data_IF_200220187805
#
_entry.id   IF_200220187805
#
_cell.length_a   1.000
_cell.length_b   1.000
_cell.length_c   1.000
_cell.angle_alpha   90.00
_cell.angle_beta   90.00
_cell.angle_gamma   90.00
#
_symmetry.space_group_name_H-M   'P 1'
#
loop_
_entity.id
_entity.type
_entity.pdbx_description
1 polymer ?
#
# COMPACT_ATOMS: atom_id res chain seq x y z
N UNK A 1 3.92 -1.52 19.10
CA UNK A 1 3.08 -1.72 17.96
C UNK A 1 2.00 -2.21 18.22
N UNK A 2 1.99 -4.19 18.49
CA UNK A 2 0.61 -4.95 19.15
C UNK A 2 -0.05 -4.01 20.37
N UNK A 3 1.00 -3.69 21.39
CA UNK A 3 0.61 -3.80 22.57
C UNK A 3 -0.18 -2.22 22.85
N UNK A 4 0.43 -1.43 21.92
CA UNK A 4 -0.51 0.45 21.81
C UNK A 4 -1.86 0.15 21.26
N UNK A 5 -2.02 -0.71 19.73
CA UNK A 5 -3.27 -1.20 19.56
C UNK A 5 -4.47 -1.88 20.41
N UNK A 6 -3.94 -2.63 21.48
CA UNK A 6 -4.94 -3.48 22.22
C UNK A 6 -4.64 -2.63 23.61
N UNK A 7 -4.27 -1.60 24.04
CA UNK A 7 -4.83 -0.34 24.93
C UNK A 7 -5.39 0.30 24.34
N UNK A 8 -5.24 0.86 23.12
CA UNK A 8 -6.05 1.63 22.43
C UNK A 8 -8.04 0.64 22.61
N UNK A 9 -7.71 -0.27 21.79
CA UNK A 9 -8.99 -0.81 21.94
C UNK A 9 -9.91 -1.05 23.67
N UNK A 10 -9.03 -1.31 24.45
CA UNK A 10 -9.33 -1.50 25.71
C UNK A 10 -10.16 0.14 26.43
N UNK A 11 -9.18 0.98 26.09
CA UNK A 11 -9.70 2.41 26.50
C UNK A 11 -10.81 2.81 25.40
N UNK A 12 -10.96 2.33 24.10
CA UNK A 12 -12.08 2.51 23.23
C UNK A 12 -13.40 1.68 23.66
N UNK A 13 -13.30 0.76 24.37
CA UNK A 13 -14.51 -0.71 24.72
C UNK A 13 -14.66 0.17 26.23
N UNK A 14 -13.61 0.85 27.31
CA UNK A 14 -14.39 1.39 28.48
C UNK A 14 -15.17 3.12 27.89
N UNK A 15 -15.05 3.25 26.89
CA UNK A 15 -15.53 4.70 26.58
C UNK A 15 -17.08 4.46 25.68
N UNK A 16 -16.98 3.16 25.21
CA UNK A 16 -18.36 2.90 24.70
C UNK A 16 -18.84 1.18 25.25
N UNK A 17 -19.28 1.93 26.36
CA UNK A 17 -19.53 0.48 27.39
C UNK A 17 -20.93 -0.60 26.86
N UNK A 18 -21.55 -0.03 25.71
CA UNK A 18 -22.61 -0.09 25.12
C UNK A 18 -22.43 -1.22 23.93
N UNK A 19 -21.39 -1.64 23.60
CA UNK A 19 -20.75 -2.10 22.82
C UNK A 19 -20.41 -2.03 21.52
N UNK A 20 -20.33 -0.70 21.24
CA UNK A 20 -20.73 0.22 19.67
C UNK A 20 -18.99 -0.24 19.62
N UNK A 21 -18.03 -0.31 20.37
CA UNK A 21 -16.99 -0.72 19.74
C UNK A 21 -16.15 -1.86 19.01
N UNK A 22 -17.25 -2.87 19.28
CA UNK A 22 -17.09 -3.60 17.98
C UNK A 22 -17.36 -3.66 16.49
N UNK A 23 -17.70 -2.50 16.50
CA UNK A 23 -17.91 -2.16 14.66
C UNK A 23 -16.79 -1.04 14.44
N UNK A 24 -15.85 -0.86 15.28
CA UNK A 24 -14.81 0.38 14.84
C UNK A 24 -13.54 -0.78 14.59
N UNK A 25 -13.20 -0.45 13.13
CA UNK A 25 -12.11 -1.45 12.75
C UNK A 25 -10.97 -0.55 12.84
N UNK A 26 -9.96 -1.22 13.68
CA UNK A 26 -8.76 -0.72 14.27
C UNK A 26 -7.87 -1.60 14.07
N UNK A 27 -6.73 -0.91 13.34
CA UNK A 27 -5.40 -1.70 12.74
C UNK A 27 -4.35 -0.78 12.52
N UNK A 28 -3.11 -1.43 11.97
CA UNK A 28 -2.11 -1.22 10.76
C UNK A 28 -2.81 -1.23 9.60
N UNK A 29 -2.43 -0.02 8.66
CA UNK A 29 -3.16 -0.12 7.11
C UNK A 29 -2.60 -1.64 6.92
N UNK A 30 -1.79 -2.19 7.00
CA UNK A 30 -1.30 -3.52 6.60
C UNK A 30 -2.48 -4.60 6.84
N UNK A 31 -3.19 -4.61 8.19
CA UNK A 31 -3.85 -5.64 8.74
C UNK A 31 -5.27 -5.19 8.63
N UNK A 32 -5.45 -4.19 8.29
CA UNK A 32 -6.91 -3.60 7.40
C UNK A 32 -6.99 -3.75 6.17
N UNK A 33 -6.25 -3.54 5.43
CA UNK A 33 -6.02 -3.64 3.95
C UNK A 33 -6.18 -5.29 3.68
N UNK A 34 -4.98 -5.85 4.40
CA UNK A 34 -5.07 -7.46 4.12
C UNK A 34 -6.69 -8.67 4.10
N UNK A 35 -7.21 -7.68 5.55
CA UNK A 35 -8.71 -8.12 5.43
C UNK A 35 -9.60 -8.19 3.92
N UNK A 36 -9.52 -6.56 3.97
CA UNK A 36 -10.40 -6.26 2.61
C UNK A 36 -9.60 -6.78 1.41
N UNK A 37 -8.54 -7.28 1.06
CA UNK A 37 -8.12 -8.10 0.31
C UNK A 37 -8.23 -9.52 0.39
N UNK A 38 -8.68 -9.95 1.51
CA UNK A 38 -9.10 -11.27 1.79
C UNK A 38 -10.59 -11.62 1.34
N UNK A 39 -11.41 -10.47 1.87
CA UNK A 39 -12.35 -10.63 1.35
C UNK A 39 -12.95 -10.29 -0.16
N UNK A 40 -12.00 -10.18 -0.87
CA UNK A 40 -12.31 -10.17 -2.46
C UNK A 40 -11.21 -10.27 -3.02
N UNK A 41 -10.50 -11.43 -2.55
CA UNK A 41 -9.04 -12.05 -3.28
C UNK A 41 -9.45 -12.76 -4.99
N UNK A 42 -10.51 -13.06 -4.51
CA UNK A 42 -10.82 -13.29 -6.33
C UNK A 42 -11.43 -13.06 -6.98
N UNK A 43 -11.66 -10.89 -6.95
CA UNK A 43 -11.43 -9.94 -7.78
C UNK A 43 -10.53 -9.63 -8.04
N UNK A 44 -9.24 -9.65 -8.26
CA UNK A 44 -7.85 -9.48 -8.32
C UNK A 44 -6.96 -10.94 -8.54
N UNK A 45 -7.73 -11.77 -8.75
CA UNK A 45 -7.18 -13.15 -9.26
C UNK A 45 -6.43 -13.77 -7.90
N UNK A 46 -6.36 -13.51 -6.94
CA UNK A 46 -5.70 -14.24 -5.84
C UNK A 46 -6.69 -15.57 -5.27
N UNK A 47 -5.97 -16.11 -4.62
CA UNK A 47 -6.71 -17.09 -3.63
C UNK A 47 -7.45 -16.41 -2.33
N UNK A 48 -8.36 -16.52 -1.57
CA UNK A 48 -8.60 -15.61 -0.42
C UNK A 48 -7.69 -16.20 0.70
N UNK A 49 -7.07 -17.57 0.99
CA UNK A 49 -5.85 -17.76 1.69
C UNK A 49 -4.62 -17.52 0.90
N UNK A 50 -4.43 -16.75 0.35
CA UNK A 50 -2.96 -15.67 -0.03
C UNK A 50 -2.21 -15.95 1.15
N UNK A 51 -0.82 -16.18 0.70
CA UNK A 51 0.32 -16.20 1.77
C UNK A 51 0.91 -14.67 2.08
N UNK A 52 1.34 -14.12 2.99
CA UNK A 52 1.99 -12.93 2.84
C UNK A 52 3.64 -13.07 2.85
N UNK A 53 4.74 -12.93 2.12
CA UNK A 53 6.30 -13.48 1.95
C UNK A 53 6.34 -12.29 2.99
N UNK A 54 7.52 -12.64 3.51
CA UNK A 54 8.26 -12.35 4.67
C UNK A 54 9.51 -11.41 4.14
N UNK A 55 10.60 -10.38 4.20
CA UNK A 55 11.38 -10.25 3.16
C UNK A 55 12.34 -11.05 2.94
N UNK A 56 12.59 -12.18 3.87
CA UNK A 56 13.43 -13.34 3.40
C UNK A 56 12.62 -14.20 2.42
N UNK A 57 11.74 -14.43 2.14
CA UNK A 57 11.13 -14.75 0.65
C UNK A 57 11.14 -14.16 -0.52
N UNK A 58 11.42 -13.29 0.00
CA UNK A 58 11.30 -12.04 -1.45
C UNK A 58 12.52 -12.37 -1.54
N UNK A 59 13.23 -11.67 -1.15
CA UNK A 59 14.97 -12.18 -1.54
C UNK A 59 15.33 -13.57 -1.85
N UNK A 60 15.22 -13.88 -1.32
CA UNK A 60 15.29 -15.61 -1.98
C UNK A 60 14.59 -15.96 -3.37
N UNK A 61 13.51 -15.59 -3.38
CA UNK A 61 12.66 -15.70 -4.69
C UNK A 61 13.78 -14.42 -6.02
N UNK A 62 13.80 -13.78 -5.41
CA UNK A 62 14.85 -12.68 -6.24
C UNK A 62 15.96 -13.40 -6.41
N UNK A 63 16.91 -13.66 -5.63
CA UNK A 63 18.16 -14.49 -5.55
C UNK A 63 17.84 -15.54 -7.08
N UNK A 64 16.37 -16.58 -7.21
CA UNK A 64 16.45 -17.90 -7.60
C UNK A 64 16.12 -16.84 -9.42
N UNK A 65 15.09 -15.82 -8.61
CA UNK A 65 15.38 -14.89 -10.49
C UNK A 65 16.25 -14.82 -11.24
N UNK A 66 17.04 -13.80 -10.38
CA UNK A 66 18.64 -13.25 -11.11
C UNK A 66 19.76 -14.36 -11.37
N UNK A 67 19.62 -15.73 -10.81
CA UNK A 67 20.29 -16.85 -11.29
C UNK A 67 19.75 -17.97 -12.76
N UNK A 68 18.20 -17.30 -12.36
CA UNK A 68 17.80 -18.22 -13.68
C UNK A 68 18.20 -17.80 -15.00
N UNK A 69 17.74 -16.08 -14.91
CA UNK A 69 18.22 -15.44 -16.19
C UNK A 69 19.78 -14.64 -16.29
N UNK A 70 20.67 -15.90 -15.48
CA UNK A 70 21.91 -16.08 -15.47
C UNK A 70 22.62 -14.41 -15.35
N UNK A 71 22.07 -13.72 -14.50
CA UNK A 71 22.64 -12.46 -14.43
C UNK A 71 23.66 -12.11 -13.11
N UNK A 72 24.59 -11.58 -13.47
CA UNK A 72 25.83 -11.02 -12.55
C UNK A 72 24.95 -10.89 -11.24
N UNK A 73 25.49 -11.61 -10.17
CA UNK A 73 24.82 -11.49 -8.49
C UNK A 73 25.30 -9.86 -7.88
N UNK A 74 26.18 -9.86 -8.42
CA UNK A 74 27.14 -8.82 -7.71
C UNK A 74 26.44 -7.37 -8.50
N UNK A 75 25.88 -7.50 -9.71
CA UNK A 75 25.14 -6.08 -9.84
C UNK A 75 23.74 -6.01 -9.32
N UNK A 76 23.09 -7.59 -9.63
CA UNK A 76 21.12 -7.82 -9.38
C UNK A 76 21.42 -8.08 -8.03
N UNK A 77 21.90 -7.30 -6.74
CA UNK A 77 21.74 -7.89 -5.43
C UNK A 77 20.27 -7.70 -5.11
N UNK A 78 19.83 -9.05 -5.05
CA UNK A 78 18.41 -9.34 -4.54
C UNK A 78 17.95 -8.12 -3.17
N UNK A 79 18.45 -7.80 -2.48
CA UNK A 79 18.40 -6.31 -1.25
C UNK A 79 18.14 -5.00 -2.11
N UNK A 80 19.05 -4.67 -3.24
CA UNK A 80 18.31 -3.63 -4.03
C UNK A 80 17.85 -3.83 -4.87
N UNK A 81 16.89 -5.11 -5.24
CA UNK A 81 16.25 -5.08 -6.07
C UNK A 81 14.77 -5.75 -5.23
N UNK A 82 14.82 -5.96 -4.46
CA UNK A 82 13.62 -5.92 -3.35
C UNK A 82 13.24 -4.52 -2.69
N UNK A 83 14.40 -3.66 -2.36
CA UNK A 83 13.47 -1.93 -2.90
C UNK A 83 13.20 -1.37 -3.04
N UNK A 84 13.92 -1.71 -4.83
CA UNK A 84 13.60 -1.22 -6.21
C UNK A 84 11.69 -1.44 -6.29
N UNK A 85 12.06 -2.23 -6.14
CA UNK A 85 10.20 -2.98 -6.38
C UNK A 85 9.45 -2.60 -5.15
N UNK A 86 9.89 -2.81 -4.14
CA UNK A 86 9.39 -2.08 -3.05
C UNK A 86 8.92 -0.28 -3.10
N UNK A 87 9.86 0.61 -3.67
CA UNK A 87 9.49 1.84 -3.91
C UNK A 87 8.62 1.64 -5.44
N UNK A 88 8.48 1.43 -6.27
CA UNK A 88 7.84 0.93 -7.37
C UNK A 88 6.12 0.51 -7.07
N UNK A 89 5.99 -0.55 -6.08
CA UNK A 89 4.88 -0.84 -5.35
C UNK A 89 4.46 0.37 -4.61
N UNK A 90 4.98 1.14 -3.88
CA UNK A 90 4.48 2.31 -2.60
C UNK A 90 4.37 3.55 -3.61
N UNK A 91 4.99 3.47 -5.03
CA UNK A 91 4.40 4.51 -5.91
C UNK A 91 3.75 4.54 -6.95
N UNK A 92 2.52 3.22 -6.41
CA UNK A 92 1.51 2.56 -7.53
C UNK A 92 1.96 2.38 -8.91
N UNK A 93 3.24 2.05 -9.09
CA UNK A 93 4.13 1.51 -10.61
C UNK A 93 4.11 0.25 -10.66
N UNK A 94 2.77 -0.54 -11.53
CA UNK A 94 3.03 -1.49 -11.86
C UNK A 94 4.06 -2.01 -12.38
N UNK A 95 4.26 -3.78 -12.86
CA UNK A 95 5.45 -4.08 -13.67
C UNK A 95 5.14 -3.69 -15.16
N UNK A 96 3.75 -3.32 -15.61
CA UNK A 96 3.69 -3.08 -16.93
C UNK A 96 3.73 -1.77 -17.20
N UNK A 97 3.45 -1.30 -16.09
CA UNK A 97 3.82 0.55 -16.57
C UNK A 97 5.33 0.41 -16.19
N UNK A 98 5.60 0.03 -15.39
CA UNK A 98 7.35 0.45 -15.27
C UNK A 98 7.94 -0.10 -16.67
N UNK A 99 7.54 -1.23 -17.05
CA UNK A 99 8.19 -1.69 -18.79
C UNK A 99 8.14 -0.87 -19.85
N UNK A 100 6.44 -0.11 -19.58
CA UNK A 100 6.57 0.91 -20.73
C UNK A 100 7.04 2.61 -20.60
N UNK A 101 7.43 2.74 -19.84
CA UNK A 101 8.74 3.96 -19.16
C UNK A 101 9.49 4.34 -19.09
N UNK A 102 9.81 4.89 -20.74
CA UNK A 102 11.58 4.37 -21.58
C UNK A 102 12.12 5.25 -20.36
N UNK A 103 12.05 6.48 -19.45
CA UNK A 103 12.36 6.91 -18.60
C UNK A 103 13.23 6.12 -17.55
N UNK A 104 12.30 5.33 -16.74
CA UNK A 104 12.79 4.33 -16.25
C UNK A 104 13.71 3.45 -16.75
N UNK A 105 13.41 2.44 -17.77
CA UNK A 105 14.66 1.98 -18.80
C UNK A 105 15.81 2.77 -18.94
N UNK A 106 15.47 3.76 -19.12
CA UNK A 106 17.05 5.01 -19.30
C UNK A 106 18.04 5.24 -18.29
N UNK A 107 17.44 4.95 -17.14
CA UNK A 107 17.61 5.29 -15.55
C UNK A 107 18.63 3.42 -15.25
N UNK A 108 17.20 2.44 -15.39
CA UNK A 108 18.44 1.28 -15.13
C UNK A 108 19.35 1.13 -15.84
N UNK A 109 19.78 1.54 -17.59
CA UNK A 109 20.55 1.41 -18.39
C UNK A 109 21.85 1.62 -17.35
N UNK A 110 21.73 3.30 -17.41
CA UNK A 110 22.83 3.90 -16.29
C UNK A 110 22.88 3.36 -14.94
N UNK A 111 22.25 2.84 -14.32
CA UNK A 111 22.61 1.97 -13.13
C UNK A 111 23.13 0.88 -13.67
N UNK A 112 23.30 -0.06 -14.87
CA UNK A 112 23.86 -0.93 -14.91
C UNK A 112 22.86 -2.11 -14.54
N UNK A 113 21.37 -1.95 -14.53
CA UNK A 113 20.80 -3.12 -14.42
C UNK A 113 19.39 -3.08 -15.59
N UNK A 114 19.64 -3.29 -16.59
CA UNK A 114 18.78 -3.04 -17.53
C UNK A 114 17.56 -3.77 -17.71
N UNK A 115 18.10 -5.05 -16.71
CA UNK A 115 17.10 -6.20 -16.81
C UNK A 115 15.66 -6.10 -15.47
N UNK A 116 16.05 -4.89 -14.91
CA UNK A 116 15.11 -4.80 -14.12
C UNK A 116 13.96 -4.82 -13.69
N UNK A 117 13.30 -4.06 -15.08
CA UNK A 117 11.45 -3.97 -15.26
C UNK A 117 11.47 -5.51 -15.39
N UNK A 118 12.38 -6.52 -16.28
CA UNK A 118 12.14 -8.09 -16.21
C UNK A 118 11.90 -8.34 -14.96
N UNK A 119 12.79 -8.53 -14.46
CA UNK A 119 13.00 -8.85 -13.13
C UNK A 119 11.72 -8.49 -12.12
N UNK A 120 11.41 -7.05 -11.99
CA UNK A 120 10.30 -6.83 -11.16
C UNK A 120 8.90 -7.75 -11.87
N UNK A 121 8.76 -7.76 -13.18
CA UNK A 121 7.38 -8.51 -13.93
C UNK A 121 7.28 -9.99 -13.45
N UNK A 122 8.60 -10.52 -13.50
CA UNK A 122 9.01 -11.96 -13.53
C UNK A 122 8.40 -12.20 -11.75
N UNK A 123 8.86 -11.58 -11.12
CA UNK A 123 8.70 -11.58 -9.60
C UNK A 123 7.03 -11.51 -8.63
N UNK A 124 6.60 -10.07 -9.52
CA UNK A 124 5.24 -10.24 -9.81
C UNK A 124 4.33 -11.40 -10.00
N UNK A 125 4.68 -11.81 -11.20
CA UNK A 125 4.36 -13.08 -12.28
C UNK A 125 4.01 -14.30 -11.16
N UNK A 126 5.63 -14.63 -10.30
CA UNK A 126 5.85 -15.79 -9.68
C UNK A 126 4.75 -15.69 -8.24
N UNK A 127 4.72 -14.50 -7.38
CA UNK A 127 4.16 -14.22 -6.64
C UNK A 127 2.96 -14.45 -6.89
N UNK A 128 2.15 -14.21 -7.97
CA UNK A 128 0.52 -14.02 -8.04
C UNK A 128 0.61 -15.71 -8.03
N UNK A 129 1.14 -16.32 -9.49
CA UNK A 129 1.36 -18.05 -9.49
C UNK A 129 0.99 -18.64 -8.23
N UNK A 130 2.05 -18.37 -7.25
CA UNK A 130 2.28 -19.13 -5.90
C UNK A 130 1.04 -18.73 -4.71
N UNK A 131 -0.02 -17.56 -5.32
CA UNK A 131 -0.95 -17.52 -4.80
C UNK A 131 -0.19 -16.53 -3.09
N UNK A 132 0.74 -15.63 -3.45
CA UNK A 132 1.42 -14.93 -2.37
C UNK A 132 1.31 -13.34 -2.40
N UNK A 133 1.66 -12.29 -2.00
CA UNK A 133 1.65 -11.06 -1.37
C UNK A 133 2.88 -10.59 -0.69
N UNK A 134 3.76 -9.79 -1.11
CA UNK A 134 4.43 -9.33 -0.34
C UNK A 134 3.92 -7.88 0.19
N UNK A 135 4.63 -7.47 1.52
CA UNK A 135 3.56 -6.31 2.56
C UNK A 135 3.68 -5.49 1.56
N UNK A 136 3.99 -4.90 0.46
CA UNK A 136 3.60 -3.55 -0.38
C UNK A 136 2.80 -4.28 -1.14
N UNK A 137 2.65 -5.30 -1.93
CA UNK A 137 1.35 -6.23 -2.88
C UNK A 137 0.22 -5.19 -1.60
N UNK A 138 0.35 -5.56 -0.77
CA UNK A 138 -1.05 -5.28 0.11
C UNK A 138 -1.71 -4.23 -0.25
N UNK A 139 -0.78 -2.81 -0.04
CA UNK A 139 -0.96 -1.58 -0.28
C UNK A 139 -1.99 -1.41 -2.31
N UNK A 140 -0.73 -1.99 -2.96
CA UNK A 140 -0.77 -2.27 -4.80
C UNK A 140 -2.21 -2.44 -4.93
N UNK A 141 -2.08 -3.89 -4.49
CA UNK A 141 -3.61 -4.78 -4.58
C UNK A 141 -4.79 -4.32 -4.33
N UNK A 142 -4.79 -3.58 -2.89
CA UNK A 142 -6.07 -2.55 -2.10
C UNK A 142 -6.38 -1.53 -3.33
N UNK A 143 -5.23 -0.94 -3.71
CA UNK A 143 -5.24 0.57 -4.53
C UNK A 143 -6.45 -0.36 -6.30
N UNK A 144 -5.77 -1.51 -6.65
CA UNK A 144 -6.06 -1.91 -7.80
C UNK A 144 -7.18 -2.07 -7.63
N UNK A 145 -7.46 -3.22 -6.48
CA UNK A 145 -8.62 -3.41 -6.03
C UNK A 145 -10.09 -2.10 -6.50
N UNK A 146 -9.68 -1.39 -5.65
CA UNK A 146 -10.53 -0.11 -5.39
C UNK A 146 -10.83 0.72 -6.43
N UNK A 147 -9.64 0.69 -7.37
CA UNK A 147 -9.73 1.25 -8.71
C UNK A 147 -10.93 0.50 -9.53
N UNK A 148 -10.77 -0.97 -10.14
CA UNK A 148 -10.67 -1.84 -10.99
C UNK A 148 -12.03 -2.36 -10.55
N UNK A 149 -12.92 -2.30 -8.91
CA UNK A 149 -13.79 -3.02 -8.60
C UNK A 149 -14.99 -1.72 -8.00
N UNK A 150 -15.42 -0.78 -8.55
CA UNK A 150 -16.40 -0.19 -7.98
C UNK A 150 -17.71 -0.19 -7.27
N UNK A 151 -17.95 -1.39 -7.29
CA UNK A 151 -19.12 -2.35 -6.39
C UNK A 151 -18.25 -2.42 -5.06
N UNK A 152 -17.00 -2.80 -4.95
CA UNK A 152 -16.17 -3.06 -3.87
C UNK A 152 -16.07 -1.76 -3.07
N UNK A 153 -15.75 -1.00 -3.91
CA UNK A 153 -15.18 0.83 -3.60
C UNK A 153 -16.59 1.44 -3.20
N UNK A 154 -17.43 1.30 -3.34
CA UNK A 154 -18.74 2.01 -2.68
C UNK A 154 -19.13 1.20 -1.78
N UNK A 155 -19.26 0.07 -1.21
CA UNK A 155 -19.38 -0.33 -0.26
C UNK A 155 -18.74 -0.22 1.00
N UNK A 156 -16.95 -0.43 0.53
CA UNK A 156 -16.29 0.34 2.12
C UNK A 156 -16.25 1.54 2.06
N UNK A 157 -16.80 2.35 1.12
CA UNK A 157 -16.80 3.86 1.11
C UNK A 157 -18.46 3.89 2.46
N UNK A 158 -19.63 3.23 2.37
CA UNK A 158 -20.82 3.37 3.05
C UNK A 158 -20.37 2.79 3.98
N UNK A 159 -19.64 1.81 4.37
CA UNK A 159 -18.82 1.30 5.77
C UNK A 159 -17.82 2.15 6.61
N UNK A 160 -17.12 2.75 6.14
CA UNK A 160 -16.32 3.65 6.44
C UNK A 160 -16.59 5.29 6.72
N UNK A 161 -17.63 5.43 7.29
CA UNK A 161 -18.67 6.98 7.49
C UNK A 161 -17.01 7.84 8.06
N UNK A 162 -16.52 7.39 8.85
CA UNK A 162 -15.01 7.69 9.90
C UNK A 162 -13.94 7.30 9.36
N UNK A 163 -12.82 8.11 9.11
CA UNK A 163 -11.86 7.84 8.68
C UNK A 163 -10.64 8.59 9.60
N UNK A 164 -10.24 8.05 10.73
CA UNK A 164 -9.12 8.82 11.78
C UNK A 164 -7.82 7.60 11.10
N UNK A 165 -6.84 8.66 11.38
CA UNK A 165 -5.39 8.22 10.89
C UNK A 165 -4.09 8.75 11.63
N UNK A 166 -3.59 7.92 12.36
CA UNK A 166 -2.85 8.32 13.23
C UNK A 166 -1.42 8.30 12.58
N UNK A 167 -0.28 9.40 13.26
CA UNK A 167 1.24 9.09 12.47
C UNK A 167 1.24 9.35 11.22
N UNK A 168 0.24 10.52 10.55
CA UNK A 168 0.18 10.77 9.08
C UNK A 168 1.17 10.89 8.34
N UNK A 169 2.41 11.36 9.31
CA UNK A 169 3.84 12.12 8.46
C UNK A 169 4.54 10.94 7.93
N UNK A 170 4.01 9.58 8.61
CA UNK A 170 4.86 8.37 7.88
C UNK A 170 3.72 7.97 7.14
N UNK A 171 2.61 8.44 6.01
CA UNK A 171 2.04 8.05 5.18
C UNK A 171 2.48 7.62 4.01
N UNK A 172 3.11 7.01 3.02
CA UNK A 172 2.82 6.28 2.09
C UNK A 172 1.89 7.46 0.55
N UNK A 173 2.49 6.92 -0.19
CA UNK A 173 1.59 7.93 -1.65
C UNK A 173 0.52 6.40 -1.89
N UNK A 174 0.94 5.10 -1.71
CA UNK A 174 -0.20 3.94 -1.69
C UNK A 174 -1.53 4.45 -0.65
N UNK A 175 -0.64 4.27 0.43
CA UNK A 175 -1.57 4.46 1.61
C UNK A 175 -2.27 6.13 1.58
N UNK A 176 -1.98 7.12 1.33
CA UNK A 176 -2.57 8.24 0.95
C UNK A 176 -3.90 8.08 -0.10
N UNK A 177 -3.43 7.76 -1.23
CA UNK A 177 -4.37 7.42 -2.32
C UNK A 177 -5.47 6.11 -2.20
N UNK A 178 -5.23 5.13 -1.05
CA UNK A 178 -6.45 4.63 -0.44
C UNK A 178 -7.54 5.36 0.52
N UNK A 179 -7.00 5.98 1.40
CA UNK A 179 -7.60 6.62 2.34
C UNK A 179 -8.41 7.66 1.14
N UNK A 180 -7.55 8.95 0.73
CA UNK A 180 -8.10 9.16 -0.31
C UNK A 180 -10.04 8.74 -1.24
N UNK A 181 -9.89 7.82 -1.19
CA UNK A 181 -10.62 6.78 -2.53
C UNK A 181 -11.43 6.33 -1.62
N UNK A 182 -11.43 5.93 -0.16
CA UNK A 182 -12.30 5.62 0.61
C UNK A 182 -13.23 6.79 1.25
N UNK A 183 -12.55 8.10 1.32
CA UNK A 183 -13.21 9.09 1.73
C UNK A 183 -14.29 9.60 0.73
N UNK A 184 -14.28 9.22 0.26
CA UNK A 184 -14.89 9.99 -1.55
C UNK A 184 -16.13 10.46 -1.10
N UNK A 185 -17.07 9.24 -0.77
CA UNK A 185 -18.75 9.63 -0.53
C UNK A 185 -18.73 10.30 1.33
N UNK A 186 -17.91 10.19 1.84
CA UNK A 186 -18.56 10.86 3.42
C UNK A 186 -17.71 12.50 3.57
N UNK A 187 -16.50 12.26 2.87
CA UNK A 187 -15.08 13.26 3.38
C UNK A 187 -14.86 13.68 4.88
N UNK A 188 -14.97 12.40 5.60
CA UNK A 188 -14.96 12.16 7.29
C UNK A 188 -13.53 12.50 7.57
N UNK A 189 -12.92 12.57 7.67
CA UNK A 189 -11.19 11.91 7.86
C UNK A 189 -10.77 13.07 8.61
N UNK A 190 -10.12 12.57 9.48
CA UNK A 190 -9.25 13.07 11.13
C UNK A 190 -8.25 12.45 11.09
N UNK A 191 -6.83 13.50 10.60
CA UNK A 191 -5.33 12.98 10.36
C UNK A 191 -4.82 13.41 11.62
N UNK A 192 -3.93 12.84 12.10
CA UNK A 192 -3.17 13.02 13.47
C UNK A 192 -1.37 13.01 12.81
N UNK A 193 -0.74 13.66 13.17
CA UNK A 193 0.29 13.70 12.54
C UNK A 193 1.54 14.96 13.15
N UNK A 194 2.63 14.80 13.26
CA UNK A 194 3.80 15.46 13.71
C UNK A 194 4.81 15.68 12.49
N UNK A 195 5.26 16.84 12.26
CA UNK A 195 6.13 17.28 10.31
C UNK A 195 7.38 17.39 11.16
N UNK A 196 7.81 17.64 12.67
CA UNK A 196 8.73 17.70 13.14
C UNK A 196 9.63 16.36 13.20
N UNK A 197 8.70 14.99 13.46
CA UNK A 197 9.18 13.23 13.62
C UNK A 197 9.17 12.94 11.98
N UNK A 198 9.04 13.60 10.87
CA UNK A 198 8.68 12.72 10.06
C UNK A 198 10.21 12.69 9.12
N UNK A 199 10.58 11.31 9.83
CA UNK A 199 12.25 11.06 9.53
C UNK A 199 12.05 10.07 8.47
N UNK A 200 11.42 9.19 7.99
CA UNK A 200 10.82 7.78 7.27
C UNK A 200 10.77 8.39 5.59
N UNK A 201 11.44 9.92 5.41
CA UNK A 201 10.88 10.37 3.92
C UNK A 201 11.93 8.98 2.98
N UNK A 202 12.38 8.42 3.50
CA UNK A 202 13.41 7.11 2.75
C UNK A 202 11.97 6.56 1.88
N UNK A 203 11.06 6.04 2.73
CA UNK A 203 10.25 5.21 2.50
C UNK A 203 9.22 5.55 1.52
N UNK A 204 9.30 6.75 0.81
CA UNK A 204 8.01 7.41 -0.17
C UNK A 204 7.16 7.99 1.08
N UNK A 205 7.20 8.46 2.23
CA UNK A 205 6.28 9.54 2.82
C UNK A 205 7.22 10.74 2.23
N UNK A 206 5.68 11.27 2.30
CA UNK A 206 6.39 12.75 1.68
C UNK A 206 5.01 13.72 2.36
N UNK A 207 6.28 14.92 3.05
CA UNK A 207 5.09 15.67 3.57
C UNK A 207 4.42 16.96 2.50
N UNK A 208 4.17 16.69 1.47
CA UNK A 208 3.23 16.95 0.08
C UNK A 208 2.25 16.33 0.69
N UNK A 209 2.01 15.21 1.43
CA UNK A 209 0.93 14.29 1.08
C UNK A 209 -0.05 15.25 2.41
N UNK A 210 0.72 15.48 3.03
CA UNK A 210 -0.22 16.00 4.00
C UNK A 210 -0.50 17.65 3.47
N UNK A 211 -0.30 18.23 3.22
CA UNK A 211 -0.25 19.36 2.01
C UNK A 211 -1.47 19.06 1.21
N UNK A 212 -1.29 18.46 0.41
CA UNK A 212 -2.39 18.10 -0.73
C UNK A 212 -3.60 17.59 0.05
N UNK A 213 -3.53 16.95 0.92
CA UNK A 213 -4.69 16.14 1.51
C UNK A 213 -5.75 17.60 2.17
N UNK A 214 -4.98 18.63 2.84
CA UNK A 214 -5.60 19.33 3.45
C UNK A 214 -6.76 20.29 1.96
N UNK A 215 -5.80 20.69 1.09
CA UNK A 215 -6.27 21.36 -0.34
C UNK A 215 -7.15 20.28 -1.32
N UNK A 216 -7.01 18.99 -1.18
CA UNK A 216 -7.91 17.94 -1.89
C UNK A 216 -9.83 18.09 -0.74
N UNK A 217 -9.47 18.38 0.49
CA UNK A 217 -10.30 18.19 1.19
C UNK A 217 -11.30 19.77 1.04
N UNK A 218 -10.46 20.42 1.23
CA UNK A 218 -11.20 22.07 1.14
C UNK A 218 -11.76 22.38 -0.42
N UNK A 219 -11.24 21.92 -1.30
CA UNK A 219 -12.19 21.96 -2.88
C UNK A 219 -13.62 21.54 -3.00
N UNK A 220 -13.80 20.00 -1.60
CA UNK A 220 -14.58 19.60 -1.91
C UNK A 220 -16.08 20.40 -1.05
N UNK A 221 -15.42 21.10 0.09
CA UNK A 221 -16.35 21.69 0.85
C UNK A 221 -16.67 23.40 0.38
N UNK A 222 -16.11 23.71 -0.67
CA UNK A 222 -16.19 24.77 -1.79
C UNK A 222 -17.17 24.25 -2.72
N UNK A 223 -17.77 23.46 -2.96
CA UNK A 223 -18.74 22.56 -3.91
C UNK A 223 -19.88 22.63 -3.59
N UNK A 224 -19.88 22.24 -2.34
CA UNK A 224 -21.32 22.04 -1.60
C UNK A 224 -22.28 23.46 -1.16
N UNK A 225 -21.33 24.68 -1.48
CA UNK A 225 -21.85 25.69 -0.98
C UNK A 225 -22.30 26.90 -2.63
N UNK A 226 -22.52 26.22 -3.74
CA UNK A 226 -22.74 26.63 -4.76
C UNK A 226 -23.95 26.20 -5.60
#
# INVERSE_FOLDING_TARGET
CSSDLEQMRERIAQMLPDGRHRYIRMGTFHSVFSRILRDNADRIGFPQSFTIYEPSDCKNLLKTIVRELNLDDTKYKPAMLASRISYAKNCLVTPGAYLANAGAAAEDRRMQIPEFGNIYNIYCARCKRNGAMDFDDLLLQTNILLRDCPDVTARYQEQFKYILVDEYQDTNYAQYVIIRRLSQLHSKVCVVGDDAQSIYSFRGAKIENILSFKKDLDRKSTRLNS
#
